data_IF_604307634214
#
_entry.id   IF_604307634214
#
_cell.length_a   1.000
_cell.length_b   1.000
_cell.length_c   1.000
_cell.angle_alpha   90.00
_cell.angle_beta   90.00
_cell.angle_gamma   90.00
#
_symmetry.space_group_name_H-M   'P 1'
#
loop_
_entity.id
_entity.type
_entity.pdbx_description
1 polymer ?
#
# COMPACT_ATOMS: atom_id res chain seq x y z
N UNK A 1 2.84 14.10 15.30
CA UNK A 1 2.12 13.02 15.59
C UNK A 1 3.02 11.78 15.17
N UNK A 2 2.79 10.61 15.73
CA UNK A 2 3.42 9.01 15.18
C UNK A 2 2.14 8.42 14.42
N UNK A 3 3.05 7.49 13.68
CA UNK A 3 2.21 6.54 13.00
C UNK A 3 0.99 6.48 13.83
N UNK A 4 1.07 5.46 14.81
CA UNK A 4 -0.18 4.87 15.52
C UNK A 4 -0.70 6.17 16.61
N UNK A 5 -0.28 7.27 16.54
CA UNK A 5 -1.57 8.09 16.85
C UNK A 5 -2.23 8.88 16.13
N UNK A 6 -1.88 8.56 14.54
CA UNK A 6 -2.44 8.89 13.33
C UNK A 6 -4.02 8.33 13.40
N UNK A 7 -3.50 6.42 12.85
CA UNK A 7 -4.17 5.41 13.14
C UNK A 7 -5.08 5.56 13.87
N UNK A 8 -5.05 6.24 15.35
CA UNK A 8 -6.09 6.21 16.66
C UNK A 8 -7.19 7.41 15.44
N UNK A 9 -7.10 8.24 14.91
CA UNK A 9 -7.72 9.33 14.22
C UNK A 9 -9.06 8.35 13.15
N UNK A 10 -8.76 7.12 12.97
CA UNK A 10 -9.46 6.50 12.02
C UNK A 10 -10.27 5.50 12.84
N UNK A 11 -10.27 5.49 13.84
CA UNK A 11 -10.65 4.57 15.22
C UNK A 11 -10.18 3.09 15.02
N UNK A 12 -8.58 2.75 14.58
CA UNK A 12 -7.83 1.49 14.32
C UNK A 12 -7.08 0.91 15.46
N UNK A 13 -7.02 0.35 15.73
CA UNK A 13 -6.77 -0.15 17.68
C UNK A 13 -5.65 -1.14 16.46
N UNK A 14 -4.12 -0.86 17.23
CA UNK A 14 -2.92 -1.70 16.90
C UNK A 14 -2.75 -2.73 17.94
N UNK A 15 -2.81 -4.06 17.83
CA UNK A 15 -2.56 -5.00 18.79
C UNK A 15 -0.97 -5.57 18.33
N UNK A 16 -0.59 -5.91 19.43
CA UNK A 16 0.69 -6.07 19.36
C UNK A 16 0.87 -7.74 19.76
N UNK A 17 0.01 -8.72 19.91
CA UNK A 17 -0.32 -10.03 19.46
C UNK A 17 -1.52 -10.69 19.74
N UNK A 18 -1.71 -11.83 18.98
CA UNK A 18 -2.62 -12.36 18.93
C UNK A 18 -3.96 -12.99 19.97
N UNK A 19 -3.09 -12.95 20.88
CA UNK A 19 -4.09 -12.96 22.26
C UNK A 19 -4.69 -11.54 22.61
N UNK A 20 -4.06 -10.48 22.64
CA UNK A 20 -4.62 -9.07 22.82
C UNK A 20 -5.75 -9.23 21.68
N UNK A 21 -5.60 -9.95 20.20
CA UNK A 21 -6.97 -9.34 19.59
C UNK A 21 -7.97 -10.15 20.08
N UNK A 22 -7.62 -11.59 20.07
CA UNK A 22 -8.82 -12.51 20.83
C UNK A 22 -9.41 -11.85 21.88
N UNK A 23 -8.54 -11.56 23.18
CA UNK A 23 -8.84 -11.00 24.07
C UNK A 23 -10.32 -9.48 24.18
N UNK A 24 -9.66 -9.19 23.13
CA UNK A 24 -10.06 -7.34 22.78
C UNK A 24 -11.66 -7.75 22.32
N UNK A 25 -11.42 -9.05 21.34
CA UNK A 25 -12.58 -9.17 20.35
C UNK A 25 -13.69 -9.91 21.54
N UNK A 26 -13.10 -11.13 22.19
CA UNK A 26 -14.04 -11.85 23.65
C UNK A 26 -14.14 -10.58 24.30
N UNK A 27 -14.61 -9.29 24.85
CA UNK A 27 -14.11 -8.39 25.55
C UNK A 27 -15.35 -7.21 25.18
N UNK A 28 -15.28 -7.08 23.76
CA UNK A 28 -15.67 -5.90 23.52
C UNK A 28 -16.58 -6.08 21.60
N UNK A 29 -16.50 -7.20 21.62
CA UNK A 29 -17.46 -7.36 20.19
C UNK A 29 -18.32 -8.20 20.24
N UNK A 30 -19.75 -8.04 19.76
CA UNK A 30 -20.87 -8.74 19.89
C UNK A 30 -20.52 -9.74 18.82
N UNK A 31 -21.23 -11.11 18.89
CA UNK A 31 -21.46 -12.16 18.04
C UNK A 31 -21.46 -11.89 16.82
N UNK A 32 -21.90 -11.13 15.92
CA UNK A 32 -21.66 -10.93 14.55
C UNK A 32 -20.10 -11.25 14.50
N UNK A 33 -19.28 -10.11 15.09
CA UNK A 33 -17.83 -10.08 15.09
C UNK A 33 -17.07 -11.39 14.75
N UNK A 34 -17.87 -12.25 15.64
CA UNK A 34 -17.35 -13.83 15.39
C UNK A 34 -16.73 -14.08 13.87
N UNK A 35 -18.22 -13.92 13.57
CA UNK A 35 -18.25 -14.58 11.88
C UNK A 35 -17.29 -13.13 11.24
N UNK A 36 -16.92 -12.30 11.86
CA UNK A 36 -15.73 -11.47 10.77
C UNK A 36 -14.16 -12.39 10.76
N UNK A 37 -14.42 -12.42 12.35
CA UNK A 37 -13.10 -13.30 12.82
C UNK A 37 -12.79 -14.49 12.03
N UNK A 38 -14.04 -15.40 12.09
CA UNK A 38 -13.90 -16.26 10.87
C UNK A 38 -14.07 -15.76 9.46
N UNK A 39 -14.25 -14.91 8.72
CA UNK A 39 -14.10 -14.54 7.64
C UNK A 39 -12.49 -14.21 7.54
N UNK A 40 -11.86 -13.66 8.39
CA UNK A 40 -10.25 -13.78 8.24
C UNK A 40 -9.47 -14.77 8.60
N UNK A 41 -9.85 -16.11 9.61
CA UNK A 41 -9.27 -16.90 9.52
C UNK A 41 -9.24 -17.81 8.01
N UNK A 42 -10.64 -17.56 7.00
CA UNK A 42 -10.83 -17.96 5.86
C UNK A 42 -9.99 -17.65 4.60
N UNK A 43 -9.24 -15.83 5.31
CA UNK A 43 -8.23 -15.44 4.06
C UNK A 43 -7.37 -16.11 4.19
N UNK A 44 -6.65 -16.45 5.22
CA UNK A 44 -5.59 -17.75 4.89
C UNK A 44 -5.21 -18.09 3.70
N UNK A 45 -6.59 -17.93 2.56
CA UNK A 45 -6.99 -19.09 1.59
C UNK A 45 -7.25 -18.09 0.48
N UNK A 46 -6.98 -16.48 0.96
CA UNK A 46 -7.53 -15.91 -0.18
C UNK A 46 -5.87 -15.10 -0.94
N UNK A 47 -5.70 -16.16 -1.59
CA UNK A 47 -4.23 -16.29 -2.52
C UNK A 47 -4.81 -14.80 -3.67
N UNK A 48 -3.44 -13.91 -3.76
CA UNK A 48 -3.72 -13.16 -4.75
C UNK A 48 -3.83 -13.57 -6.20
N UNK A 49 -4.38 -14.85 -6.62
CA UNK A 49 -4.43 -15.52 -7.28
C UNK A 49 -6.20 -16.01 -7.23
N UNK A 50 -6.81 -16.06 -6.26
CA UNK A 50 -7.81 -15.48 -6.09
C UNK A 50 -8.34 -14.65 -6.74
N UNK A 51 -9.49 -15.40 -7.76
CA UNK A 51 -10.25 -14.02 -8.53
C UNK A 51 -10.70 -12.81 -8.00
N UNK A 52 -10.04 -11.73 -8.98
CA UNK A 52 -10.63 -10.28 -8.81
C UNK A 52 -12.20 -9.55 -8.46
N UNK A 53 -12.98 -10.78 -8.58
CA UNK A 53 -14.07 -10.54 -8.09
C UNK A 53 -14.19 -10.85 -6.48
N UNK A 54 -13.65 -11.91 -5.56
CA UNK A 54 -13.80 -12.11 -4.03
C UNK A 54 -12.42 -11.34 -3.70
N UNK A 55 -11.12 -10.76 -4.21
CA UNK A 55 -10.95 -9.33 -3.80
C UNK A 55 -11.60 -8.62 -3.81
N UNK A 56 -12.34 -7.91 -4.46
CA UNK A 56 -13.28 -7.21 -4.64
C UNK A 56 -14.31 -7.08 -3.25
N UNK A 57 -14.96 -8.39 -3.20
CA UNK A 57 -15.69 -8.28 -2.04
C UNK A 57 -14.71 -8.75 -0.67
N UNK A 58 -14.01 -8.81 -0.43
CA UNK A 58 -13.35 -8.90 0.90
C UNK A 58 -12.92 -7.26 0.94
N UNK A 59 -12.43 -6.55 0.11
CA UNK A 59 -11.52 -5.03 0.31
C UNK A 59 -13.18 -4.36 0.20
N UNK A 60 -13.99 -5.18 -0.11
CA UNK A 60 -15.08 -3.68 0.35
C UNK A 60 -15.97 -4.33 1.47
N UNK A 61 -15.95 -5.88 2.20
CA UNK A 61 -16.14 -5.87 3.64
C UNK A 61 -14.83 -4.88 4.36
N UNK A 62 -13.91 -5.05 4.50
CA UNK A 62 -12.76 -4.59 4.63
C UNK A 62 -12.94 -2.76 4.87
N UNK A 63 -13.70 -2.18 4.12
CA UNK A 63 -14.02 -1.29 3.95
C UNK A 63 -14.92 -0.14 4.87
N UNK A 64 -15.56 -1.23 5.46
CA UNK A 64 -17.07 -1.63 5.75
C UNK A 64 -16.93 -1.39 7.78
N UNK A 65 -15.55 -2.56 8.01
CA UNK A 65 -15.40 -2.77 9.40
C UNK A 65 -14.36 -1.89 10.28
N UNK A 66 -14.41 -0.92 10.92
CA UNK A 66 -13.29 -0.77 11.66
C UNK A 66 -12.73 -1.62 12.47
N UNK A 67 -12.71 -3.22 12.87
CA UNK A 67 -12.53 -4.26 13.30
C UNK A 67 -11.65 -5.09 12.24
N UNK A 68 -12.34 -5.21 11.11
CA UNK A 68 -11.21 -5.88 10.19
C UNK A 68 -10.09 -4.84 10.02
N UNK A 69 -10.17 -3.69 9.62
CA UNK A 69 -9.14 -2.38 9.32
C UNK A 69 -8.01 -2.86 10.76
N UNK A 70 -8.46 -2.64 11.77
CA UNK A 70 -7.98 -3.14 12.93
C UNK A 70 -7.20 -4.27 12.46
N UNK A 71 -7.32 -5.20 12.66
CA UNK A 71 -6.87 -6.56 12.47
C UNK A 71 -5.60 -7.19 11.51
N UNK A 72 -6.39 -6.41 10.27
CA UNK A 72 -5.36 -6.23 9.23
C UNK A 72 -4.10 -5.35 9.42
N UNK A 73 -4.23 -3.83 9.78
CA UNK A 73 -3.54 -3.14 10.14
C UNK A 73 -2.32 -3.86 11.06
N UNK A 74 -2.80 -5.16 12.18
CA UNK A 74 -2.20 -5.41 13.49
C UNK A 74 -1.32 -6.69 12.53
N UNK A 75 -1.53 -7.07 12.22
CA UNK A 75 -1.09 -8.26 11.40
C UNK A 75 0.48 -7.33 10.72
N UNK A 76 0.39 -6.16 10.20
CA UNK A 76 1.01 -5.82 9.32
C UNK A 76 1.79 -4.24 9.94
N UNK A 77 1.34 -4.05 10.69
CA UNK A 77 1.83 -2.69 11.67
C UNK A 77 3.19 -2.41 11.11
N UNK A 78 4.22 -3.15 11.80
CA UNK A 78 5.56 -3.09 11.55
C UNK A 78 6.26 -2.37 9.57
N UNK A 79 5.31 -3.49 8.76
CA UNK A 79 5.44 -3.26 7.62
C UNK A 79 4.93 -1.97 7.31
N UNK A 80 3.82 -1.82 7.38
CA UNK A 80 3.19 0.05 7.42
C UNK A 80 4.03 1.10 7.91
N UNK A 81 4.35 0.71 9.18
CA UNK A 81 4.89 1.86 9.83
C UNK A 81 6.35 2.09 9.28
N UNK A 82 6.92 1.09 8.66
CA UNK A 82 8.40 1.00 8.26
C UNK A 82 8.15 1.34 7.04
N UNK A 83 7.24 0.80 5.46
CA UNK A 83 7.03 1.58 4.57
C UNK A 83 7.06 3.30 4.34
N UNK A 84 5.91 3.52 5.46
CA UNK A 84 5.45 5.07 5.30
C UNK A 84 6.72 6.25 5.44
N UNK A 85 7.26 5.56 6.64
CA UNK A 85 8.92 6.44 6.74
C UNK A 85 9.91 6.27 6.09
N UNK A 86 10.15 4.77 4.56
CA UNK A 86 10.54 5.18 3.93
C UNK A 86 10.00 5.90 2.28
N UNK A 87 8.94 6.22 2.46
CA UNK A 87 7.84 6.77 1.20
C UNK A 87 8.24 8.33 1.70
N UNK A 88 7.96 8.59 2.97
CA UNK A 88 8.18 10.33 3.72
C UNK A 88 9.45 10.53 3.39
N UNK A 89 10.57 9.48 3.19
CA UNK A 89 11.67 10.20 3.18
C UNK A 89 12.08 10.16 1.54
N UNK A 90 11.44 9.18 0.69
CA UNK A 90 11.63 9.32 -0.75
C UNK A 90 10.69 10.60 -1.30
N UNK A 91 9.39 11.10 -0.96
CA UNK A 91 8.76 12.20 -1.37
C UNK A 91 9.09 13.49 -1.31
N UNK A 92 10.39 13.58 -0.79
CA UNK A 92 10.88 14.95 -0.39
C UNK A 92 11.15 15.94 -2.38
N UNK A 93 10.39 16.70 -2.32
CA UNK A 93 10.62 17.88 -3.17
C UNK A 93 10.00 17.49 -4.78
N UNK A 94 8.68 16.57 -4.32
CA UNK A 94 8.31 16.05 -5.67
C UNK A 94 6.53 16.99 -4.90
N UNK A 95 5.60 17.17 -6.15
CA UNK A 95 4.51 17.82 -5.87
C UNK A 95 2.93 17.50 -5.97
N UNK A 96 2.99 16.56 -7.67
CA UNK A 96 1.93 15.52 -7.36
C UNK A 96 1.39 14.53 -7.25
N UNK A 97 1.31 13.68 -6.34
CA UNK A 97 1.68 12.73 -5.76
C UNK A 97 0.57 11.58 -6.11
N UNK A 98 0.83 10.47 -6.65
CA UNK A 98 -0.63 9.55 -6.88
C UNK A 98 -0.53 8.09 -5.82
N UNK A 99 -0.99 7.96 -5.14
CA UNK A 99 -1.52 6.85 -3.39
C UNK A 99 -1.72 5.93 -4.16
N UNK A 100 -1.76 4.77 -4.85
CA UNK A 100 -2.64 3.29 -5.54
C UNK A 100 -2.88 2.48 -4.78
N UNK A 101 -4.45 2.50 -4.31
CA UNK A 101 -4.83 1.49 -3.35
C UNK A 101 -4.76 1.86 -2.25
N UNK A 102 -5.08 3.33 -1.83
CA UNK A 102 -5.24 3.73 -0.81
C UNK A 102 -6.07 3.60 0.29
N UNK A 103 -6.89 2.93 0.09
CA UNK A 103 -7.97 2.06 0.92
C UNK A 103 -8.62 3.25 1.76
N UNK A 104 -9.13 3.36 2.99
CA UNK A 104 -9.58 4.30 3.81
C UNK A 104 -8.56 5.29 3.54
N UNK A 105 -7.67 5.72 3.26
CA UNK A 105 -6.83 6.92 3.06
C UNK A 105 -6.10 7.00 4.28
N UNK A 106 -5.69 6.05 5.63
CA UNK A 106 -4.54 6.60 6.59
C UNK A 106 -3.46 6.45 6.31
N UNK A 107 -2.61 5.65 5.08
CA UNK A 107 -1.54 6.34 4.71
C UNK A 107 -0.95 7.59 3.67
N UNK A 108 -2.31 7.79 2.76
CA UNK A 108 -2.17 9.14 1.84
C UNK A 108 -2.52 10.04 2.85
N UNK A 109 -3.04 10.24 3.57
CA UNK A 109 -3.31 11.35 4.76
C UNK A 109 -1.89 11.65 5.88
N UNK A 110 -1.56 10.38 6.40
CA UNK A 110 -0.04 10.81 7.03
C UNK A 110 0.58 11.44 6.10
N UNK A 111 1.01 10.70 5.14
CA UNK A 111 1.80 11.66 4.21
C UNK A 111 1.30 12.70 3.65
N UNK A 112 0.15 13.34 3.59
CA UNK A 112 -0.48 14.75 2.84
C UNK A 112 0.19 15.84 4.68
N UNK A 113 -0.30 14.92 5.40
CA UNK A 113 -0.07 15.39 6.90
C UNK A 113 1.32 16.12 6.65
N UNK A 114 2.41 15.07 6.50
CA UNK A 114 3.94 14.91 6.85
C UNK A 114 4.40 15.93 5.74
N UNK A 115 3.97 15.93 4.63
CA UNK A 115 4.47 17.02 3.08
C UNK A 115 3.24 17.95 2.59
N UNK A 116 2.80 19.00 3.56
CA UNK A 116 2.03 19.58 3.66
C UNK A 116 1.94 19.99 1.88
N UNK A 117 3.19 20.97 1.26
CA UNK A 117 3.65 21.64 0.06
C UNK A 117 3.31 20.81 -0.75
N UNK A 118 2.78 19.11 -0.73
CA UNK A 118 2.54 18.38 -1.70
C UNK A 118 1.04 18.54 -2.07
N UNK A 119 0.38 17.56 -3.00
CA UNK A 119 -0.53 17.85 -3.84
C UNK A 119 -0.91 16.32 -3.73
N UNK A 120 -2.01 15.17 -3.42
CA UNK A 120 -1.91 13.72 -3.27
C UNK A 120 -3.47 13.48 -4.04
N UNK A 121 -3.43 12.31 -4.78
CA UNK A 121 -4.77 11.65 -5.03
C UNK A 121 -4.35 10.50 -4.94
N UNK A 122 -5.25 9.35 -3.42
CA UNK A 122 -5.67 8.47 -3.35
C UNK A 122 -6.75 7.90 -4.28
N UNK A 123 -6.35 6.75 -5.03
CA UNK A 123 -7.00 5.84 -5.98
C UNK A 123 -7.60 4.14 -5.01
N UNK A 124 -8.97 4.11 -5.26
CA UNK A 124 -9.13 2.59 -4.60
C UNK A 124 -10.60 2.37 -4.89
N UNK A 125 -10.40 1.12 -5.37
CA UNK A 125 -11.67 0.76 -6.12
C UNK A 125 -12.79 0.60 -5.26
N UNK A 126 -12.76 0.33 -3.92
CA UNK A 126 -13.98 0.20 -3.44
C UNK A 126 -14.65 1.23 -2.57
N UNK A 127 -15.66 1.71 -3.11
CA UNK A 127 -16.41 2.57 -2.82
C UNK A 127 -16.60 3.17 -1.47
N UNK A 128 -16.84 2.45 -0.38
CA UNK A 128 -16.84 2.55 1.03
C UNK A 128 -15.15 2.90 1.59
N UNK A 129 -14.74 2.15 0.98
CA UNK A 129 -13.00 3.04 1.53
C UNK A 129 -13.12 4.44 1.08
N UNK A 130 -13.23 5.03 0.21
CA UNK A 130 -13.37 5.76 -0.54
C UNK A 130 -14.00 7.10 0.07
N UNK A 131 -15.08 6.96 0.33
CA UNK A 131 -15.88 7.38 1.55
C UNK A 131 -15.48 7.28 2.89
N UNK A 132 -14.90 6.99 3.09
CA UNK A 132 -14.41 7.01 4.84
C UNK A 132 -13.09 7.98 4.41
N UNK A 133 -11.75 7.56 3.65
CA UNK A 133 -11.17 8.34 3.25
C UNK A 133 -11.60 10.08 3.30
N UNK A 134 -12.72 9.95 2.55
CA UNK A 134 -12.90 11.73 2.23
C UNK A 134 -13.51 11.92 3.25
N UNK A 135 -14.40 11.40 4.19
CA UNK A 135 -14.75 12.06 5.82
C UNK A 135 -13.69 12.11 6.32
N UNK A 136 -12.77 11.43 6.88
CA UNK A 136 -11.43 12.23 7.24
C UNK A 136 -10.72 12.67 6.77
N UNK A 137 -10.31 12.99 5.38
CA UNK A 137 -9.81 14.24 4.93
C UNK A 137 -10.61 15.36 5.20
N UNK A 138 -11.74 15.53 5.38
CA UNK A 138 -12.73 16.12 6.10
C UNK A 138 -12.60 16.58 7.09
N UNK A 139 -12.33 15.28 8.22
CA UNK A 139 -12.18 15.61 9.97
C UNK A 139 -10.84 16.50 9.97
N UNK A 140 -10.25 16.25 8.88
CA UNK A 140 -8.54 16.89 9.04
C UNK A 140 -8.60 17.95 8.58
N UNK A 141 -9.48 18.61 8.20
CA UNK A 141 -9.31 19.76 7.68
C UNK A 141 -8.55 19.51 6.19
N UNK A 142 -7.75 18.78 5.72
CA UNK A 142 -7.08 18.80 4.41
C UNK A 142 -7.64 19.17 3.11
N UNK A 143 -6.87 20.29 2.33
CA UNK A 143 -6.56 20.84 1.54
C UNK A 143 -5.89 19.99 0.42
N UNK A 144 -4.82 19.48 0.86
CA UNK A 144 -4.01 19.05 -0.32
C UNK A 144 -4.07 17.78 -1.03
N UNK A 145 -4.90 16.91 -0.84
CA UNK A 145 -5.61 15.71 -0.90
C UNK A 145 -7.04 15.28 -1.46
N UNK A 146 -6.79 14.34 -2.49
CA UNK A 146 -8.21 14.24 -2.80
C UNK A 146 -8.15 12.67 -2.96
N UNK A 147 -9.35 11.71 -2.71
CA UNK A 147 -9.68 10.51 -2.83
C UNK A 147 -10.61 9.85 -3.88
N UNK A 148 -10.77 9.34 -4.86
CA UNK A 148 -10.95 9.24 -5.94
C UNK A 148 -11.44 7.13 -6.04
N UNK A 149 -12.95 7.00 -5.97
CA UNK A 149 -12.81 5.89 -6.66
C UNK A 149 -12.65 5.52 -8.00
N UNK A 150 -11.67 4.93 -8.14
CA UNK A 150 -11.11 4.28 -9.52
C UNK A 150 -10.74 2.63 -9.22
N UNK A 151 -10.72 1.91 -10.40
CA UNK A 151 -9.89 0.99 -10.62
C UNK A 151 -8.67 1.04 -10.87
N UNK A 152 -6.99 0.53 -10.75
CA UNK A 152 -5.99 1.01 -10.99
C UNK A 152 -5.55 0.29 -12.24
N UNK A 153 -6.27 -0.78 -13.05
CA UNK A 153 -6.71 -1.26 -14.02
C UNK A 153 -6.88 -0.35 -15.11
N UNK A 154 -7.70 0.95 -14.65
CA UNK A 154 -8.39 2.04 -15.58
C UNK A 154 -8.17 3.16 -15.37
N UNK A 155 -6.54 3.36 -14.82
CA UNK A 155 -5.64 4.40 -14.57
C UNK A 155 -6.15 5.63 -16.08
N UNK A 156 -6.97 6.83 -15.90
CA UNK A 156 -7.09 7.64 -16.74
C UNK A 156 -6.87 9.54 -16.61
N UNK A 157 -5.36 9.63 -16.40
CA UNK A 157 -4.93 10.84 -16.03
C UNK A 157 -4.49 11.42 -17.03
N UNK A 158 -3.94 12.28 -17.57
CA UNK A 158 -3.29 13.44 -18.52
C UNK A 158 -1.84 12.76 -18.12
N UNK A 159 -1.18 12.37 -19.75
CA UNK A 159 0.43 12.07 -19.71
C UNK A 159 1.28 12.95 -18.84
N UNK A 160 1.90 12.32 -17.98
CA UNK A 160 3.13 13.00 -17.03
C UNK A 160 2.50 14.14 -16.13
N UNK A 161 1.56 13.67 -15.91
CA UNK A 161 0.66 14.77 -14.36
C UNK A 161 1.49 14.22 -13.11
N UNK A 162 1.53 13.15 -12.92
CA UNK A 162 2.24 12.97 -11.32
C UNK A 162 3.55 13.20 -11.55
N UNK A 163 4.33 13.45 -10.66
CA UNK A 163 5.86 13.94 -9.77
C UNK A 163 6.36 12.37 -9.59
N UNK A 164 5.43 11.43 -8.44
CA UNK A 164 5.82 10.36 -7.87
C UNK A 164 4.51 9.51 -7.77
N UNK A 165 4.59 8.43 -7.96
CA UNK A 165 3.64 7.52 -8.29
C UNK A 165 4.06 6.54 -6.41
N UNK A 166 3.14 6.45 -5.97
CA UNK A 166 3.35 5.45 -4.60
C UNK A 166 2.27 3.83 -4.47
N UNK A 167 2.72 2.80 -4.15
CA UNK A 167 2.26 1.85 -4.22
C UNK A 167 2.49 1.04 -3.00
N UNK A 168 2.31 1.15 -1.63
CA UNK A 168 2.08 0.10 -1.03
C UNK A 168 1.33 -1.06 -1.04
N UNK A 169 1.81 -1.86 -1.24
CA UNK A 169 0.71 -3.33 -1.12
C UNK A 169 -0.80 -3.40 -1.56
N UNK A 170 -0.60 -2.95 -3.28
CA UNK A 170 -1.58 -3.26 -4.15
C UNK A 170 -1.76 -3.61 -5.47
N UNK A 171 -0.58 -2.94 -5.61
CA UNK A 171 -0.06 -3.40 -7.47
C UNK A 171 0.00 -5.17 -7.69
N UNK A 172 0.31 -5.89 -6.60
CA UNK A 172 -0.10 -6.81 -6.95
C UNK A 172 -1.02 -7.82 -6.73
N UNK A 173 -1.80 -7.36 -6.42
CA UNK A 173 -3.71 -7.56 -6.80
C UNK A 173 -4.10 -7.29 -8.38
N UNK A 174 -3.33 -6.77 -9.15
CA UNK A 174 -3.34 -6.28 -10.22
C UNK A 174 -3.56 -7.82 -11.19
N UNK A 175 -4.52 -7.61 -11.84
CA UNK A 175 -4.48 -9.07 -13.39
C UNK A 175 -3.67 -8.58 -14.30
N UNK A 176 -2.64 -7.93 -14.50
CA UNK A 176 -1.67 -7.54 -15.52
C UNK A 176 -0.67 -6.47 -15.21
N UNK A 177 -0.14 -7.13 -14.78
CA UNK A 177 1.21 -5.82 -13.95
C UNK A 177 1.81 -4.82 -15.41
N UNK A 178 2.26 -5.77 -15.92
CA UNK A 178 2.68 -5.02 -16.80
C UNK A 178 1.55 -4.27 -17.76
N UNK A 179 0.54 -4.15 -18.12
CA UNK A 179 -0.94 -3.64 -18.37
C UNK A 179 -0.76 -2.42 -17.35
N UNK A 180 -0.62 -2.03 -16.10
CA UNK A 180 -1.22 -1.62 -15.02
C UNK A 180 0.80 -0.25 -15.05
N UNK A 181 1.68 -1.63 -15.12
CA UNK A 181 2.66 -0.31 -15.27
C UNK A 181 2.72 0.86 -16.43
N UNK A 182 2.79 -0.26 -17.71
CA UNK A 182 2.31 0.85 -19.08
C UNK A 182 1.46 1.93 -18.53
N UNK A 183 0.35 1.77 -17.93
CA UNK A 183 -0.68 3.09 -17.68
C UNK A 183 0.17 3.65 -16.71
N UNK A 184 0.92 3.66 -15.42
CA UNK A 184 1.94 4.29 -14.54
C UNK A 184 2.93 5.47 -15.69
N UNK A 185 3.53 4.40 -16.30
CA UNK A 185 4.39 4.72 -17.09
C UNK A 185 4.13 6.20 -18.17
N UNK A 186 2.89 6.03 -18.56
CA UNK A 186 2.20 7.10 -19.45
C UNK A 186 2.05 8.22 -18.58
N UNK A 187 1.34 8.67 -17.24
CA UNK A 187 0.86 9.35 -16.46
C UNK A 187 1.73 9.95 -15.46
N UNK A 188 3.03 9.18 -15.26
CA UNK A 188 4.68 9.53 -14.87
C UNK A 188 5.02 10.45 -15.76
N UNK A 189 5.41 11.57 -15.00
CA UNK A 189 6.58 12.70 -15.62
C UNK A 189 8.02 12.22 -15.88
N UNK A 190 8.44 12.79 -16.79
CA UNK A 190 10.35 12.46 -17.25
C UNK A 190 10.89 12.51 -16.48
N UNK A 191 11.10 13.20 -15.20
CA UNK A 191 11.58 13.14 -13.75
C UNK A 191 10.86 12.28 -12.74
N UNK A 192 9.92 12.05 -12.81
CA UNK A 192 9.02 11.47 -11.46
C UNK A 192 9.55 10.36 -10.86
N UNK A 193 9.11 9.62 -9.92
CA UNK A 193 9.93 8.04 -9.76
C UNK A 193 8.40 7.44 -9.19
N UNK A 194 8.85 6.08 -9.38
CA UNK A 194 7.16 4.95 -8.96
C UNK A 194 7.97 4.69 -7.70
N UNK A 195 7.42 4.44 -6.80
CA UNK A 195 7.80 3.82 -5.43
C UNK A 195 6.85 2.71 -5.27
N UNK A 196 7.40 1.08 -5.28
CA UNK A 196 6.72 0.53 -5.13
C UNK A 196 6.88 -0.74 -4.33
N UNK A 197 5.62 -0.92 -3.08
CA UNK A 197 6.04 -1.90 -2.07
C UNK A 197 5.60 -3.26 -2.21
N UNK A 198 5.90 -4.16 -2.68
CA UNK A 198 4.90 -5.16 -3.04
C UNK A 198 4.79 -5.87 -1.71
N UNK A 199 3.61 -6.39 -1.08
CA UNK A 199 3.43 -7.44 -0.10
C UNK A 199 3.64 -8.62 -0.45
N UNK A 200 5.03 -9.32 -1.23
CA UNK A 200 5.46 -10.67 -1.84
C UNK A 200 7.06 -10.40 -0.85
N UNK A 201 6.92 -12.03 -0.46
CA UNK A 201 7.51 -12.73 0.55
C UNK A 201 8.73 -13.73 -0.39
N UNK A 202 8.46 -13.90 -1.81
CA UNK A 202 8.95 -15.01 -2.53
C UNK A 202 10.05 -14.84 -3.13
N UNK A 203 10.79 -15.26 -3.46
CA UNK A 203 11.93 -14.67 -4.15
C UNK A 203 11.86 -14.63 -5.70
N UNK A 204 10.61 -15.91 -6.00
CA UNK A 204 10.88 -15.70 -7.21
C UNK A 204 9.72 -14.94 -7.63
N UNK A 205 8.34 -14.59 -7.07
CA UNK A 205 7.36 -13.84 -7.34
C UNK A 205 8.02 -12.25 -7.46
N UNK A 206 8.96 -12.11 -6.50
CA UNK A 206 9.83 -10.43 -6.59
C UNK A 206 10.63 -10.49 -7.55
N UNK A 207 11.31 -11.57 -8.16
CA UNK A 207 11.69 -11.59 -9.80
C UNK A 207 10.79 -11.36 -10.89
N UNK A 208 9.97 -11.87 -10.51
CA UNK A 208 8.97 -11.93 -11.76
C UNK A 208 8.40 -10.39 -11.52
N UNK A 209 7.88 -9.56 -10.78
CA UNK A 209 7.34 -8.38 -10.59
C UNK A 209 8.46 -7.47 -11.12
N UNK A 210 9.75 -7.52 -10.29
CA UNK A 210 10.48 -7.08 -11.10
C UNK A 210 10.39 -6.67 -12.44
N UNK A 211 10.80 -8.06 -13.38
CA UNK A 211 10.83 -8.11 -14.60
C UNK A 211 9.86 -7.32 -15.26
N UNK A 212 8.30 -7.00 -14.49
CA UNK A 212 7.17 -7.08 -15.18
C UNK A 212 7.43 -5.46 -15.54
N UNK A 213 7.74 -4.74 -14.18
CA UNK A 213 8.48 -3.40 -14.07
C UNK A 213 9.30 -2.67 -14.80
N UNK A 214 10.08 -3.75 -15.27
CA UNK A 214 11.68 -3.46 -16.67
C UNK A 214 10.85 -3.80 -18.06
N UNK A 215 9.85 -4.45 -17.85
CA UNK A 215 9.42 -5.02 -19.47
C UNK A 215 8.46 -3.46 -19.46
N UNK A 216 7.79 -3.10 -18.80
CA UNK A 216 6.72 -1.88 -18.79
C UNK A 216 7.80 -0.36 -19.30
N UNK A 217 9.62 -0.78 -19.18
CA UNK A 217 10.32 0.28 -19.65
C UNK A 217 10.84 1.12 -18.54
N UNK A 218 10.89 0.77 -16.84
CA UNK A 218 11.08 1.48 -16.08
C UNK A 218 12.06 0.77 -15.76
N UNK A 219 13.12 2.12 -15.28
CA UNK A 219 14.75 1.22 -15.07
C UNK A 219 14.93 1.68 -12.94
N UNK A 220 15.21 0.73 -12.47
CA UNK A 220 15.28 0.13 -11.18
C UNK A 220 16.46 1.23 -10.68
N UNK A 221 16.11 2.50 -9.87
CA UNK A 221 17.18 3.16 -8.94
C UNK A 221 17.77 3.23 -7.98
N UNK A 222 16.68 2.74 -7.16
CA UNK A 222 16.64 2.21 -5.80
C UNK A 222 16.07 0.30 -5.66
N UNK A 223 17.06 -0.31 -4.66
CA UNK A 223 15.86 -2.05 -4.84
C UNK A 223 16.59 -2.30 -3.13
N UNK A 224 15.71 -2.65 -2.05
CA UNK A 224 16.62 -2.93 -0.95
C UNK A 224 15.25 -3.97 -0.30
N UNK A 225 15.51 -4.29 0.86
CA UNK A 225 14.48 -4.69 1.66
C UNK A 225 14.74 -4.07 3.24
N UNK A 226 13.33 -4.00 3.26
CA UNK A 226 13.21 -3.04 5.01
C UNK A 226 12.95 -4.03 5.95
N UNK A 227 13.98 -3.99 7.12
CA UNK A 227 13.36 -5.23 7.85
C UNK A 227 12.10 -4.47 8.74
N UNK A 228 11.27 -5.57 8.94
CA UNK A 228 10.04 -5.15 9.72
C UNK A 228 9.92 -5.92 10.97
N UNK A 229 8.86 -5.98 11.61
CA UNK A 229 8.52 -6.62 13.14
C UNK A 229 6.85 -6.85 13.36
N UNK A 230 6.23 -7.93 12.49
CA UNK A 230 5.02 -7.99 12.63
C UNK A 230 4.04 -8.80 13.31
N UNK A 231 3.01 -8.59 14.50
CA UNK A 231 2.97 -9.39 15.68
C UNK A 231 4.34 -10.64 16.18
N UNK A 232 5.23 -9.77 16.24
CA UNK A 232 6.59 -10.64 16.94
C UNK A 232 7.13 -11.15 16.09
N UNK A 233 6.72 -11.40 14.53
CA UNK A 233 7.96 -11.98 13.57
C UNK A 233 8.39 -10.99 13.06
N UNK A 234 10.05 -11.33 12.93
CA UNK A 234 10.67 -10.51 11.97
C UNK A 234 10.21 -10.65 10.09
N UNK A 235 10.04 -9.90 9.80
CA UNK A 235 9.56 -9.94 8.36
C UNK A 235 10.94 -8.86 7.32
N UNK A 236 10.69 -8.90 5.71
CA UNK A 236 11.67 -8.36 5.06
C UNK A 236 10.66 -7.67 3.85
N UNK A 237 10.29 -6.53 3.84
CA UNK A 237 9.47 -6.05 2.77
C UNK A 237 10.13 -5.54 1.31
N UNK A 238 10.43 -6.17 0.45
CA UNK A 238 10.88 -5.46 -0.65
C UNK A 238 11.02 -4.27 -0.87
N UNK A 239 11.46 -3.30 -1.28
CA UNK A 239 11.30 -1.99 -1.67
C UNK A 239 11.89 -1.33 -2.97
N UNK A 240 11.02 -0.88 -4.07
CA UNK A 240 11.66 -0.86 -5.56
C UNK A 240 11.23 0.60 -5.72
N UNK A 241 12.42 1.40 -5.83
CA UNK A 241 12.07 3.35 -6.39
C UNK A 241 12.87 2.58 -8.00
N UNK A 242 11.65 3.09 -9.07
CA UNK A 242 11.77 3.39 -10.27
C UNK A 242 11.89 4.83 -11.04
N UNK A 243 12.42 4.29 -12.21
CA UNK A 243 12.55 5.86 -12.72
C UNK A 243 12.29 5.54 -14.08
N UNK A 244 11.49 6.63 -14.96
CA UNK A 244 11.82 6.66 -16.91
C UNK A 244 13.04 6.95 -17.08
N UNK A 245 14.30 7.27 -16.51
CA UNK A 245 15.29 7.63 -17.08
C UNK A 245 16.26 6.26 -16.70
N UNK A 246 17.59 5.97 -17.32
CA UNK A 246 18.82 4.96 -17.41
C UNK A 246 19.52 5.24 -15.69
N UNK A 247 19.24 4.94 -15.34
CA UNK A 247 20.35 5.01 -14.00
C UNK A 247 22.08 5.19 -14.29
N UNK A 248 22.64 5.71 -13.46
CA UNK A 248 23.82 5.83 -13.54
C UNK A 248 24.56 4.72 -13.84
N UNK A 249 24.17 3.58 -12.25
CA UNK A 249 25.06 2.50 -12.23
C UNK A 249 23.82 1.56 -12.31
N UNK A 250 24.11 0.37 -12.78
CA UNK A 250 22.74 -0.84 -12.15
C UNK A 250 22.79 -1.29 -11.27
N UNK A 251 21.36 -1.21 -10.38
CA UNK A 251 21.66 -2.19 -9.08
C UNK A 251 21.48 -3.85 -9.84
N UNK A 252 22.65 -4.88 -9.13
CA UNK A 252 22.44 -6.32 -9.15
C UNK A 252 21.47 -6.71 -8.31
N UNK A 253 20.36 -6.82 -8.82
CA UNK A 253 18.98 -7.10 -7.99
C UNK A 253 19.31 -8.88 -8.07
N UNK A 254 20.12 -9.27 -8.47
CA UNK A 254 20.00 -10.89 -8.15
C UNK A 254 20.65 -10.85 -6.75
N UNK A 255 21.64 -10.05 -6.39
CA UNK A 255 22.74 -9.81 -5.74
C UNK A 255 22.10 -9.38 -4.25
N UNK A 256 21.09 -8.46 -4.35
CA UNK A 256 20.05 -8.29 -3.32
C UNK A 256 19.05 -9.18 -3.14
N UNK A 257 18.54 -9.79 -3.90
CA UNK A 257 18.11 -10.87 -3.60
C UNK A 257 18.46 -12.36 -2.82
N UNK A 258 19.33 -12.71 -3.17
CA UNK A 258 20.46 -13.86 -2.96
C UNK A 258 20.68 -13.20 -1.40
N UNK A 259 21.03 -11.97 -1.01
CA UNK A 259 22.02 -11.36 0.49
C UNK A 259 20.59 -11.79 1.26
N UNK A 260 19.52 -11.78 0.89
CA UNK A 260 18.20 -12.04 1.97
C UNK A 260 17.96 -13.96 2.23
N UNK A 261 17.55 -14.50 1.22
CA UNK A 261 17.09 -15.79 0.57
C UNK A 261 18.13 -17.04 0.80
N UNK A 262 19.35 -16.59 1.12
CA UNK A 262 20.60 -17.11 0.80
C UNK A 262 21.31 -17.32 2.55
#
# INVERSE_FOLDING_TARGET
MSFEEHLKLFNIFHFKSFDEIENFAYSNWPKPTRDELKFLNQREKADPSSGFIDNLKFYSAVGKSEILQSLILSERYGSYESSSNFVIESLNGFKTILDIGCSIGYLTTYYALKIPESSFIGIDFSFESVKKANNMKKKLNLNNIDFIVRDMNKINYPNKYFDCIVDTQSIYYSKDYLKTFNHLRKILSDNGILITIPGIGEKDLIKQYINQIQNAGFSIINFKFIETINLGEKEYLPTITCSLKKPKEKINIDHVINKLFN
#
